data_IF_587595680925
#
_entry.id   IF_587595680925
#
_cell.length_a   1.000
_cell.length_b   1.000
_cell.length_c   1.000
_cell.angle_alpha   90.00
_cell.angle_beta   90.00
_cell.angle_gamma   90.00
#
_symmetry.space_group_name_H-M   'P 1'
#
loop_
_entity.id
_entity.type
_entity.pdbx_description
1 polymer ?
#
# COMPACT_ATOMS: atom_id res chain seq x y z
N UNK A 1 34.41 24.87 -56.53
CA UNK A 1 34.91 23.41 -56.62
C UNK A 1 33.61 22.51 -57.08
N UNK A 2 33.73 21.45 -58.05
CA UNK A 2 32.91 21.22 -58.80
C UNK A 2 32.46 19.79 -57.98
N UNK A 3 32.02 19.80 -57.50
CA UNK A 3 30.91 18.42 -56.95
C UNK A 3 30.09 17.58 -57.86
N UNK A 4 30.88 16.53 -57.96
CA UNK A 4 30.42 15.44 -59.06
C UNK A 4 28.95 14.89 -58.19
N UNK A 5 28.07 15.64 -58.74
CA UNK A 5 26.63 15.45 -58.20
C UNK A 5 25.98 14.15 -58.58
N UNK A 6 26.96 13.23 -58.90
CA UNK A 6 26.41 11.60 -59.72
C UNK A 6 26.91 10.60 -58.74
N UNK A 7 26.29 10.83 -57.39
CA UNK A 7 25.75 9.35 -56.55
C UNK A 7 24.82 9.23 -56.25
N UNK A 8 24.51 7.96 -56.39
CA UNK A 8 22.97 7.39 -56.24
C UNK A 8 22.87 7.06 -54.65
N UNK A 9 21.31 7.79 -53.91
CA UNK A 9 21.71 7.59 -53.09
C UNK A 9 20.34 6.56 -52.35
N UNK A 10 20.11 5.79 -53.36
CA UNK A 10 19.34 5.13 -53.08
C UNK A 10 20.19 3.88 -52.31
N UNK A 11 21.58 3.76 -52.37
CA UNK A 11 22.53 2.73 -52.08
C UNK A 11 23.04 3.12 -50.53
N UNK A 12 22.29 3.76 -50.17
CA UNK A 12 22.61 4.23 -48.58
C UNK A 12 21.44 3.66 -47.85
N UNK A 13 20.67 3.01 -48.13
CA UNK A 13 19.63 3.06 -47.66
C UNK A 13 20.08 1.30 -46.64
N UNK A 14 20.01 0.86 -45.54
CA UNK A 14 20.00 0.13 -44.68
C UNK A 14 19.03 -0.96 -44.76
N UNK A 15 19.67 -2.29 -44.37
CA UNK A 15 18.37 -3.22 -44.46
C UNK A 15 17.30 -3.10 -43.37
N UNK A 16 17.81 -2.52 -42.25
CA UNK A 16 17.44 -2.43 -41.21
C UNK A 16 16.88 -1.21 -40.85
N UNK A 17 17.01 -0.54 -41.88
CA UNK A 17 15.99 0.76 -41.36
C UNK A 17 14.65 0.74 -42.12
N UNK A 18 13.31 1.25 -41.10
CA UNK A 18 12.20 1.25 -41.10
C UNK A 18 11.84 2.78 -42.52
N UNK A 19 10.84 2.15 -43.44
CA UNK A 19 10.40 3.13 -44.76
C UNK A 19 10.68 4.61 -44.13
N UNK A 20 10.10 4.26 -42.69
CA UNK A 20 9.66 6.10 -42.92
C UNK A 20 11.16 7.05 -42.11
N UNK A 21 11.54 5.63 -41.84
CA UNK A 21 13.32 6.83 -41.31
C UNK A 21 13.65 6.47 -42.80
N UNK A 22 13.50 5.93 -43.71
CA UNK A 22 14.82 5.97 -45.22
C UNK A 22 13.46 6.95 -45.63
N UNK A 23 12.50 7.50 -45.38
CA UNK A 23 12.24 8.46 -46.07
C UNK A 23 12.96 9.72 -45.67
N UNK A 24 12.61 9.98 -44.54
CA UNK A 24 13.00 11.66 -43.97
C UNK A 24 14.21 11.59 -44.21
N UNK A 25 15.68 10.42 -44.26
CA UNK A 25 16.62 10.74 -43.96
C UNK A 25 17.47 10.88 -45.75
N UNK A 26 16.54 9.96 -46.89
CA UNK A 26 16.80 10.75 -48.28
C UNK A 26 16.39 11.42 -48.07
N UNK A 27 15.31 12.43 -47.98
CA UNK A 27 15.02 14.04 -48.19
C UNK A 27 16.01 14.74 -47.81
N UNK A 28 16.46 14.59 -46.80
CA UNK A 28 17.51 15.36 -46.56
C UNK A 28 18.83 15.32 -47.42
N UNK A 29 18.87 13.97 -47.70
CA UNK A 29 20.25 13.42 -48.85
C UNK A 29 19.80 14.51 -50.58
N UNK A 30 18.89 14.23 -50.48
CA UNK A 30 18.19 14.82 -51.84
C UNK A 30 18.10 16.46 -51.76
N UNK A 31 17.61 17.12 -50.90
CA UNK A 31 17.84 18.47 -50.08
C UNK A 31 19.55 18.81 -50.06
N UNK A 32 20.32 18.94 -50.02
CA UNK A 32 21.51 18.91 -49.75
C UNK A 32 22.97 18.59 -50.35
N UNK A 33 22.58 17.65 -51.25
CA UNK A 33 23.28 16.92 -52.54
C UNK A 33 23.94 17.98 -53.00
N UNK A 34 23.74 18.81 -53.42
CA UNK A 34 24.57 19.84 -54.21
C UNK A 34 25.49 20.62 -53.53
N UNK A 35 25.15 20.79 -51.95
CA UNK A 35 25.91 22.01 -50.93
C UNK A 35 27.51 21.25 -50.40
N UNK A 36 26.67 19.79 -49.85
CA UNK A 36 28.15 19.39 -49.15
C UNK A 36 28.54 18.40 -50.33
N UNK A 37 29.93 17.70 -49.84
CA UNK A 37 30.69 16.19 -49.71
C UNK A 37 29.79 15.26 -49.72
N UNK A 38 30.01 14.29 -50.50
CA UNK A 38 29.02 13.05 -50.07
C UNK A 38 29.17 12.56 -48.39
N UNK A 39 30.27 12.36 -48.48
CA UNK A 39 30.33 11.83 -46.48
C UNK A 39 30.61 12.50 -45.59
N UNK A 40 30.73 13.77 -45.87
CA UNK A 40 30.06 15.05 -45.06
C UNK A 40 28.51 14.96 -44.55
N UNK A 41 27.65 15.12 -46.01
CA UNK A 41 26.29 14.56 -45.82
C UNK A 41 25.60 13.51 -45.33
N UNK A 42 25.99 12.50 -45.35
CA UNK A 42 25.83 10.98 -44.76
C UNK A 42 26.11 11.30 -43.59
N UNK A 43 27.01 11.78 -43.15
CA UNK A 43 26.79 11.76 -41.79
C UNK A 43 25.97 13.10 -41.22
N UNK A 44 26.27 13.94 -41.97
CA UNK A 44 24.89 14.84 -41.10
C UNK A 44 23.76 15.15 -41.25
N UNK A 45 23.07 13.47 -42.41
CA UNK A 45 21.87 13.21 -42.12
C UNK A 45 21.58 12.08 -41.34
N UNK A 46 22.81 11.27 -41.03
CA UNK A 46 22.43 10.15 -39.72
C UNK A 46 22.55 11.00 -38.50
N UNK A 47 22.92 12.31 -38.14
CA UNK A 47 22.94 13.21 -37.14
C UNK A 47 21.58 13.75 -36.98
N UNK A 48 20.86 13.95 -38.24
CA UNK A 48 19.94 14.85 -38.51
C UNK A 48 18.50 13.48 -38.16
N UNK A 49 18.52 12.01 -38.41
CA UNK A 49 17.96 11.32 -38.20
C UNK A 49 17.80 10.77 -36.70
N UNK A 50 19.14 11.42 -36.07
CA UNK A 50 19.16 10.71 -34.36
C UNK A 50 18.41 11.89 -33.81
N UNK A 51 18.52 13.07 -34.37
CA UNK A 51 17.73 14.28 -33.74
C UNK A 51 16.36 13.58 -33.70
N UNK A 52 15.76 13.80 -34.87
CA UNK A 52 14.32 13.79 -35.08
C UNK A 52 13.79 12.68 -34.82
N UNK A 53 14.48 11.22 -34.78
CA UNK A 53 13.58 10.22 -34.53
C UNK A 53 14.01 10.08 -32.81
N UNK A 54 15.40 9.63 -32.98
CA UNK A 54 15.74 9.33 -31.59
C UNK A 54 15.72 10.02 -30.30
N UNK A 55 15.71 11.81 -30.98
CA UNK A 55 15.45 12.77 -29.62
C UNK A 55 17.06 12.89 -29.44
N UNK A 56 17.94 12.45 -29.66
CA UNK A 56 19.47 12.47 -29.37
C UNK A 56 20.26 13.99 -29.22
N UNK A 57 21.03 14.56 -28.59
CA UNK A 57 21.47 15.67 -28.38
C UNK A 57 22.90 15.60 -28.57
N UNK A 58 23.62 16.71 -29.34
CA UNK A 58 24.98 16.41 -29.89
C UNK A 58 25.42 18.29 -29.65
N UNK A 59 26.59 18.78 -29.69
CA UNK A 59 27.39 20.11 -29.26
C UNK A 59 26.27 20.88 -29.66
N UNK A 60 26.53 22.24 -29.58
CA UNK A 60 25.70 23.02 -29.45
C UNK A 60 25.39 23.61 -31.22
N UNK A 61 26.74 23.96 -31.53
CA UNK A 61 27.16 23.96 -33.01
C UNK A 61 26.65 23.22 -33.99
N UNK A 62 26.50 21.99 -33.85
CA UNK A 62 26.09 21.12 -34.17
C UNK A 62 24.30 21.08 -34.26
N UNK A 63 23.88 21.07 -33.55
CA UNK A 63 22.50 21.36 -33.38
C UNK A 63 22.30 22.46 -33.78
N UNK A 64 22.44 23.59 -34.45
CA UNK A 64 22.16 24.76 -34.58
C UNK A 64 22.45 24.71 -36.55
N UNK A 65 23.88 23.58 -36.62
CA UNK A 65 23.57 23.77 -38.15
C UNK A 65 22.47 22.46 -38.79
N UNK A 66 22.63 21.52 -37.87
CA UNK A 66 21.25 20.49 -38.46
C UNK A 66 19.71 21.14 -38.15
N UNK A 67 19.58 22.56 -37.16
CA UNK A 67 17.96 22.94 -37.45
C UNK A 67 18.47 23.68 -38.71
N UNK A 68 19.41 24.44 -38.96
CA UNK A 68 19.38 25.40 -40.19
C UNK A 68 18.83 24.84 -41.21
N UNK A 69 19.68 23.16 -41.66
CA UNK A 69 19.66 22.27 -42.89
C UNK A 69 18.29 21.66 -42.62
N UNK A 70 17.28 21.37 -41.71
CA UNK A 70 16.27 20.74 -41.26
C UNK A 70 15.23 21.53 -41.60
N UNK A 71 15.25 22.75 -41.96
CA UNK A 71 14.19 23.97 -41.95
C UNK A 71 13.05 23.57 -42.97
N UNK A 72 13.48 23.27 -44.41
CA UNK A 72 12.66 23.02 -45.45
C UNK A 72 12.60 21.12 -45.73
N UNK A 73 13.41 20.58 -44.87
CA UNK A 73 12.65 19.45 -44.56
C UNK A 73 12.06 18.63 -44.07
N UNK A 74 11.89 19.28 -42.71
CA UNK A 74 10.91 18.84 -41.38
C UNK A 74 9.44 19.18 -41.18
N UNK A 75 9.15 20.28 -41.81
CA UNK A 75 7.95 20.77 -41.92
C UNK A 75 6.90 19.76 -42.31
N UNK A 76 7.34 19.36 -43.07
CA UNK A 76 5.89 18.69 -43.34
C UNK A 76 5.85 17.15 -42.48
N UNK A 77 7.19 17.16 -41.97
CA UNK A 77 7.30 15.44 -41.01
C UNK A 77 6.88 16.08 -39.41
N UNK A 78 7.01 17.56 -38.88
CA UNK A 78 6.72 17.23 -37.68
C UNK A 78 5.04 18.01 -37.84
N UNK A 79 4.24 18.13 -39.20
CA UNK A 79 3.07 18.54 -39.12
C UNK A 79 2.79 16.87 -38.92
N UNK A 80 3.08 16.35 -39.53
CA UNK A 80 2.36 14.59 -39.49
C UNK A 80 2.28 13.99 -38.01
N UNK A 81 3.44 14.40 -37.72
CA UNK A 81 3.86 13.84 -36.03
C UNK A 81 2.82 15.21 -35.03
N UNK A 82 2.44 15.62 -34.91
CA UNK A 82 1.27 16.74 -34.47
C UNK A 82 0.34 16.22 -34.17
N UNK A 83 -0.32 15.66 -35.02
CA UNK A 83 -1.87 14.90 -34.69
C UNK A 83 -1.30 13.49 -34.51
N UNK A 84 -0.39 12.47 -34.30
CA UNK A 84 0.03 11.79 -33.67
C UNK A 84 0.00 11.63 -31.78
N UNK A 85 -0.72 11.02 -31.24
CA UNK A 85 -0.73 10.88 -29.82
C UNK A 85 0.75 10.42 -29.62
N UNK A 86 1.64 11.72 -28.83
CA UNK A 86 2.65 11.82 -27.91
C UNK A 86 2.74 11.38 -26.81
N UNK A 87 2.68 10.20 -26.50
CA UNK A 87 3.08 9.27 -25.19
C UNK A 87 4.69 9.81 -24.84
N UNK A 88 4.79 10.84 -24.41
CA UNK A 88 6.32 11.38 -23.94
C UNK A 88 7.20 10.42 -22.74
N UNK A 89 7.85 9.55 -23.02
CA UNK A 89 8.52 8.64 -21.74
C UNK A 89 9.83 9.69 -21.54
N UNK A 90 9.38 10.35 -20.34
CA UNK A 90 10.03 11.50 -19.86
C UNK A 90 11.52 10.48 -18.37
N UNK A 91 12.48 10.10 -18.77
CA UNK A 91 13.18 9.95 -17.55
C UNK A 91 12.47 10.51 -15.92
N UNK A 92 12.26 9.87 -14.87
CA UNK A 92 11.97 10.42 -13.66
C UNK A 92 13.11 11.93 -13.48
N UNK A 93 13.79 11.90 -13.59
CA UNK A 93 15.05 12.55 -13.53
C UNK A 93 15.00 13.84 -14.17
N UNK A 94 14.43 14.04 -15.92
CA UNK A 94 13.94 14.80 -16.29
C UNK A 94 12.79 15.03 -15.87
N UNK A 95 11.91 15.03 -15.71
CA UNK A 95 10.49 15.06 -14.96
C UNK A 95 10.59 16.22 -14.29
N UNK A 96 11.46 15.25 -13.03
CA UNK A 96 11.94 16.12 -11.89
C UNK A 96 12.47 17.36 -11.82
N UNK A 97 13.32 17.56 -13.09
CA UNK A 97 14.13 19.04 -13.18
C UNK A 97 13.34 19.76 -14.07
N UNK A 98 12.59 19.24 -14.91
CA UNK A 98 11.19 20.50 -15.30
C UNK A 98 10.63 21.05 -14.14
N UNK A 99 10.07 20.24 -13.34
CA UNK A 99 9.31 20.66 -12.06
C UNK A 99 9.83 21.66 -11.17
N UNK A 100 10.97 21.44 -10.77
CA UNK A 100 12.38 22.38 -10.22
C UNK A 100 12.27 23.71 -11.71
N UNK A 101 12.28 23.33 -12.37
CA UNK A 101 12.45 24.91 -13.41
C UNK A 101 11.29 25.59 -13.35
N UNK A 102 10.07 25.36 -12.36
CA UNK A 102 8.60 26.51 -12.51
C UNK A 102 8.65 27.08 -14.32
N UNK A 103 8.20 26.26 -14.82
CA UNK A 103 7.04 26.40 -16.00
C UNK A 103 5.83 25.98 -16.13
N UNK A 104 5.15 26.84 -15.76
CA UNK A 104 3.57 26.34 -15.39
C UNK A 104 3.22 27.32 -17.01
N UNK A 105 2.12 25.80 -17.54
CA UNK A 105 1.43 26.36 -18.58
C UNK A 105 0.57 25.53 -18.49
N UNK A 106 -0.92 25.85 -18.08
CA UNK A 106 -2.18 24.87 -17.51
C UNK A 106 -2.62 24.56 -19.57
N UNK A 107 -3.38 23.18 -19.38
CA UNK A 107 -4.34 22.64 -20.43
C UNK A 107 -5.02 21.61 -20.02
N UNK A 108 -6.41 21.28 -20.22
CA UNK A 108 -7.37 21.75 -19.49
C UNK A 108 -8.41 20.69 -19.15
N UNK A 109 -9.46 20.70 -18.79
CA UNK A 109 -9.89 19.92 -18.58
C UNK A 109 -10.94 18.73 -19.02
N UNK A 110 -11.48 17.65 -18.00
CA UNK A 110 -12.78 17.07 -18.99
C UNK A 110 -14.02 17.04 -17.85
N UNK A 111 -14.78 17.73 -17.51
CA UNK A 111 -16.01 17.42 -16.70
C UNK A 111 -16.71 16.25 -17.54
N UNK A 112 -17.02 15.46 -16.58
CA UNK A 112 -18.53 14.54 -16.41
C UNK A 112 -19.16 14.21 -15.47
N UNK A 113 -20.46 14.59 -15.01
CA UNK A 113 -21.51 13.69 -14.22
C UNK A 113 -22.00 13.37 -15.26
N UNK A 114 -22.95 12.45 -14.78
CA UNK A 114 -24.06 12.02 -13.87
C UNK A 114 -24.48 10.20 -14.11
N UNK A 115 -24.50 9.69 -12.79
CA UNK A 115 -25.81 9.15 -12.32
C UNK A 115 -25.94 7.88 -11.15
N UNK A 116 -27.05 8.13 -10.52
CA UNK A 116 -27.71 7.94 -9.83
C UNK A 116 -28.27 6.14 -9.94
N UNK A 117 -28.61 5.62 -8.36
CA UNK A 117 -29.61 4.65 -8.27
C UNK A 117 -28.59 3.33 -7.73
N UNK A 118 -28.86 3.03 -6.38
CA UNK A 118 -29.51 1.96 -5.53
C UNK A 118 -30.08 1.10 -5.44
N UNK A 119 -30.25 0.87 -4.33
CA UNK A 119 -30.84 -0.78 -4.37
C UNK A 119 -30.25 -2.08 -4.63
N UNK A 120 -29.88 -3.19 -4.12
CA UNK A 120 -30.13 -3.61 -2.14
C UNK A 120 -30.13 -4.76 -2.02
N UNK A 121 -30.38 -5.24 -0.57
CA UNK A 121 -29.28 -6.29 0.16
C UNK A 121 -29.52 -7.65 0.05
N UNK A 122 -28.41 -8.58 0.50
CA UNK A 122 -28.44 -9.80 0.95
C UNK A 122 -27.84 -9.74 2.23
N UNK A 123 -28.30 -10.64 3.53
CA UNK A 123 -28.17 -11.30 4.72
C UNK A 123 -27.79 -12.29 4.47
N UNK A 124 -26.50 -13.47 4.83
CA UNK A 124 -26.44 -14.47 5.22
C UNK A 124 -26.06 -14.58 6.64
N UNK A 125 -26.95 -15.34 7.14
CA UNK A 125 -26.86 -15.95 8.60
C UNK A 125 -26.17 -17.34 8.17
N UNK A 126 -25.65 -17.74 9.77
CA UNK A 126 -25.17 -19.11 9.69
C UNK A 126 -25.13 -19.42 11.34
N UNK A 127 -25.55 -19.84 11.93
CA UNK A 127 -25.85 -20.71 13.39
C UNK A 127 -24.70 -21.67 13.26
N UNK A 128 -24.19 -22.18 14.44
CA UNK A 128 -23.57 -23.46 14.46
C UNK A 128 -23.03 -23.26 16.10
N UNK A 129 -23.69 -24.39 17.27
CA UNK A 129 -23.47 -24.94 18.10
C UNK A 129 -22.09 -25.73 18.63
N UNK A 130 -21.22 -25.60 19.53
CA UNK A 130 -20.57 -26.71 19.90
C UNK A 130 -20.69 -26.10 21.70
N UNK A 131 -20.97 -27.57 22.22
CA UNK A 131 -20.88 -27.24 23.98
C UNK A 131 -19.73 -27.12 24.80
N UNK A 132 -19.86 -26.25 25.59
CA UNK A 132 -19.12 -27.20 27.11
C UNK A 132 -18.21 -27.99 27.41
N UNK A 133 -16.79 -27.77 27.52
CA UNK A 133 -16.39 -28.67 29.31
C UNK A 133 -15.25 -27.84 29.96
N UNK A 134 -16.01 -27.92 31.40
CA UNK A 134 -15.81 -26.51 32.30
C UNK A 134 -13.98 -26.29 33.06
N UNK A 135 -13.67 -25.05 33.55
CA UNK A 135 -12.83 -24.54 33.98
C UNK A 135 -13.82 -23.45 35.01
N UNK A 136 -13.61 -24.17 36.38
CA UNK A 136 -13.69 -23.61 37.57
C UNK A 136 -13.77 -22.26 37.63
N UNK A 137 -14.67 -21.60 37.75
CA UNK A 137 -15.09 -20.47 38.59
C UNK A 137 -14.57 -19.95 39.84
N UNK A 138 -13.20 -18.79 39.70
CA UNK A 138 -13.48 -18.37 41.09
C UNK A 138 -14.30 -17.01 41.40
N UNK A 139 -15.40 -17.49 42.57
CA UNK A 139 -16.01 -16.03 43.08
C UNK A 139 -15.24 -14.89 43.12
N UNK A 140 -15.27 -13.72 42.37
CA UNK A 140 -15.03 -12.77 42.74
C UNK A 140 -16.18 -11.68 43.02
N UNK A 141 -16.33 -11.02 43.69
CA UNK A 141 -17.56 -10.37 44.78
C UNK A 141 -18.66 -9.80 43.58
N UNK A 142 -19.99 -9.74 44.21
CA UNK A 142 -20.69 -9.18 43.56
C UNK A 142 -21.21 -8.23 43.05
N UNK A 143 -20.26 -8.23 41.52
CA UNK A 143 -20.15 -7.00 41.14
C UNK A 143 -21.81 -6.88 40.59
N UNK A 144 -22.35 -5.37 40.58
CA UNK A 144 -23.63 -4.81 40.79
C UNK A 144 -24.86 -5.03 39.32
N UNK A 145 -24.09 -5.46 37.91
CA UNK A 145 -24.66 -5.93 36.77
C UNK A 145 -23.72 -7.58 36.07
N UNK A 146 -23.11 -7.90 36.83
CA UNK A 146 -22.59 -9.06 36.71
C UNK A 146 -20.97 -9.18 36.33
N UNK A 147 -20.25 -9.51 35.33
CA UNK A 147 -18.83 -9.75 35.19
C UNK A 147 -18.61 -8.88 33.63
N UNK A 148 -18.78 -7.42 33.95
CA UNK A 148 -18.05 -6.92 33.03
C UNK A 148 -17.20 -5.88 32.46
N UNK A 149 -16.56 -6.32 31.57
CA UNK A 149 -14.99 -5.49 30.92
C UNK A 149 -15.39 -4.36 30.16
N UNK A 150 -15.07 -3.05 30.50
CA UNK A 150 -15.10 -1.62 29.62
C UNK A 150 -14.28 -1.74 28.57
N UNK A 151 -14.65 -1.59 27.19
CA UNK A 151 -13.61 -1.17 26.06
C UNK A 151 -14.07 0.07 25.54
N UNK A 152 -12.95 0.94 25.32
CA UNK A 152 -13.26 2.25 25.00
C UNK A 152 -12.38 2.54 24.10
N UNK A 153 -12.52 2.31 22.44
CA UNK A 153 -11.89 3.15 21.55
C UNK A 153 -12.19 4.35 20.77
N UNK A 154 -10.75 5.31 20.01
CA UNK A 154 -11.04 6.53 19.95
C UNK A 154 -12.28 7.25 18.91
N UNK A 155 -13.11 7.74 19.69
CA UNK A 155 -14.30 8.08 19.05
C UNK A 155 -15.23 6.92 18.84
N UNK A 156 -15.18 6.44 19.54
CA UNK A 156 -16.60 5.46 20.36
C UNK A 156 -17.95 6.25 21.17
N UNK A 157 -18.74 6.40 20.97
CA UNK A 157 -19.84 7.07 21.26
C UNK A 157 -20.24 6.58 22.76
N UNK A 158 -20.94 6.87 24.37
CA UNK A 158 -21.15 6.17 25.08
C UNK A 158 -22.04 5.27 24.81
N UNK A 159 -23.37 5.60 24.13
CA UNK A 159 -24.17 4.39 23.58
C UNK A 159 -23.74 2.82 23.14
N UNK A 160 -22.41 3.22 22.27
CA UNK A 160 -21.24 2.17 21.72
C UNK A 160 -20.91 1.47 22.58
N UNK A 161 -19.85 2.02 23.62
CA UNK A 161 -19.37 1.44 24.68
C UNK A 161 -19.99 0.49 25.50
N UNK A 162 -21.27 1.35 26.05
CA UNK A 162 -21.78 0.27 26.75
C UNK A 162 -22.59 -1.33 26.05
N UNK A 163 -23.52 -0.74 25.18
CA UNK A 163 -23.98 -1.87 24.18
C UNK A 163 -22.91 -3.14 23.86
N UNK A 164 -21.40 -2.56 23.90
CA UNK A 164 -19.95 -3.81 23.00
C UNK A 164 -20.15 -4.14 24.64
N UNK A 165 -20.24 -3.29 25.56
CA UNK A 165 -19.24 -4.12 26.97
C UNK A 165 -20.48 -5.47 27.52
N UNK A 166 -21.41 -4.75 27.84
CA UNK A 166 -22.51 -6.05 27.83
C UNK A 166 -22.94 -6.89 26.74
N UNK A 167 -22.85 -7.17 25.48
CA UNK A 167 -22.99 -7.95 24.45
C UNK A 167 -21.77 -8.92 24.60
N UNK A 168 -20.30 -8.30 24.86
CA UNK A 168 -19.46 -8.94 25.26
C UNK A 168 -19.37 -10.45 26.59
N UNK A 169 -20.00 -9.79 27.57
CA UNK A 169 -20.42 -10.09 28.77
C UNK A 169 -21.87 -11.38 28.68
N UNK A 170 -22.33 -11.32 27.71
CA UNK A 170 -23.50 -12.29 27.69
C UNK A 170 -24.72 -11.34 28.36
N UNK A 171 -24.91 -10.61 28.91
CA UNK A 171 -25.75 -9.58 29.34
C UNK A 171 -26.76 -9.45 28.15
N UNK A 172 -27.53 -8.47 28.50
CA UNK A 172 -28.89 -8.01 27.63
C UNK A 172 -29.07 -6.71 27.93
N UNK A 173 -28.81 -5.54 27.33
CA UNK A 173 -29.10 -4.20 27.46
C UNK A 173 -30.77 -3.98 26.85
N UNK A 174 -31.39 -2.82 27.85
CA UNK A 174 -32.63 -2.44 27.51
C UNK A 174 -32.40 -0.97 27.37
N UNK A 175 -33.78 -0.30 26.57
CA UNK A 175 -33.49 1.23 26.68
C UNK A 175 -35.09 1.36 26.94
N UNK A 176 -35.54 2.06 27.52
CA UNK A 176 -37.00 2.54 27.77
C UNK A 176 -37.63 3.79 27.91
N UNK A 177 -37.78 3.94 26.90
CA UNK A 177 -38.39 5.72 26.83
C UNK A 177 -39.11 6.34 26.58
N UNK A 178 -39.30 7.18 27.41
CA UNK A 178 -40.94 7.69 27.54
C UNK A 178 -41.27 8.82 27.31
N UNK A 179 -42.11 9.21 26.88
CA UNK A 179 -42.40 11.05 26.75
C UNK A 179 -43.38 11.14 28.11
N UNK A 180 -42.85 12.37 28.74
CA UNK A 180 -43.22 12.89 30.31
C UNK A 180 -43.51 13.57 29.98
N UNK A 181 -44.68 14.21 31.00
CA UNK A 181 -45.84 15.75 30.48
C UNK A 181 -45.53 16.94 30.19
N UNK A 182 -43.85 17.40 30.21
CA UNK A 182 -43.46 18.31 30.00
C UNK A 182 -42.79 18.48 28.80
N UNK A 183 -43.34 18.04 27.55
CA UNK A 183 -42.54 17.71 26.62
C UNK A 183 -40.77 17.70 26.44
N UNK A 184 -40.46 16.73 27.63
CA UNK A 184 -39.39 16.12 28.18
C UNK A 184 -38.96 14.54 27.81
N UNK A 185 -38.47 14.12 27.23
CA UNK A 185 -38.22 12.59 27.33
C UNK A 185 -37.65 11.85 27.60
N UNK A 186 -37.77 10.82 28.83
CA UNK A 186 -37.07 10.25 29.79
C UNK A 186 -36.64 8.81 28.79
N UNK A 187 -35.10 8.82 29.12
CA UNK A 187 -34.43 7.43 28.75
C UNK A 187 -33.76 6.70 30.11
N UNK A 188 -34.16 5.38 30.36
CA UNK A 188 -33.96 4.54 31.35
C UNK A 188 -33.11 3.31 30.52
N UNK A 189 -31.91 2.93 31.25
CA UNK A 189 -31.35 2.06 30.42
C UNK A 189 -31.72 1.04 31.71
N UNK A 190 -31.66 -0.23 31.21
CA UNK A 190 -31.40 -1.35 32.37
C UNK A 190 -30.42 -2.81 31.40
N UNK A 191 -29.86 -2.97 32.59
CA UNK A 191 -28.69 -4.07 32.09
C UNK A 191 -29.33 -5.59 33.29
N UNK A 192 -29.28 -6.29 32.33
CA UNK A 192 -30.06 -7.71 33.25
C UNK A 192 -31.40 -7.40 33.46
N UNK A 193 -32.46 -6.39 33.26
CA UNK A 193 -33.61 -6.26 34.74
C UNK A 193 -33.39 -5.20 35.53
N UNK A 194 -31.94 -4.74 36.09
CA UNK A 194 -31.47 -3.64 36.85
C UNK A 194 -31.60 -2.47 36.43
N UNK A 195 -31.84 -1.29 36.71
CA UNK A 195 -31.97 0.16 36.51
C UNK A 195 -30.39 0.34 36.36
N UNK A 196 -29.77 0.67 35.30
CA UNK A 196 -28.44 1.24 35.71
C UNK A 196 -28.38 2.76 35.52
N UNK A 197 -29.15 3.50 34.54
CA UNK A 197 -28.73 4.83 34.54
C UNK A 197 -30.46 5.56 33.93
N UNK A 198 -30.37 7.02 34.63
CA UNK A 198 -32.07 7.62 33.50
C UNK A 198 -31.64 8.69 33.28
N UNK A 199 -32.20 9.54 32.84
CA UNK A 199 -31.71 10.66 32.29
C UNK A 199 -33.13 11.26 31.51
N UNK A 200 -33.50 12.60 31.37
CA UNK A 200 -34.28 13.61 30.71
C UNK A 200 -33.74 14.43 29.54
N UNK A 201 -34.25 14.65 28.68
CA UNK A 201 -33.66 15.57 27.24
C UNK A 201 -35.31 16.02 26.46
N UNK A 202 -34.27 17.14 25.76
CA UNK A 202 -35.85 17.62 25.20
C UNK A 202 -36.24 17.01 23.93
N UNK A 203 -35.31 16.04 23.59
CA UNK A 203 -35.12 14.77 22.26
C UNK A 203 -34.72 13.64 22.89
N UNK A 204 -35.59 12.83 22.18
CA UNK A 204 -35.25 11.37 22.40
C UNK A 204 -33.43 10.60 22.30
N UNK A 205 -33.24 11.37 21.11
CA UNK A 205 -31.70 11.49 20.84
C UNK A 205 -31.30 11.63 22.40
N UNK A 206 -30.87 13.07 22.63
CA UNK A 206 -30.60 14.04 23.45
C UNK A 206 -30.74 12.88 25.00
N UNK A 207 -31.85 13.09 25.35
CA UNK A 207 -31.93 11.85 26.53
C UNK A 207 -31.12 10.49 26.42
N UNK A 208 -31.46 9.73 25.12
CA UNK A 208 -30.22 8.69 25.66
C UNK A 208 -29.00 8.72 25.66
N UNK A 209 -28.36 10.28 24.58
CA UNK A 209 -26.69 10.16 25.08
C UNK A 209 -26.35 10.43 26.17
N UNK A 210 -27.74 11.45 26.85
CA UNK A 210 -27.05 11.45 28.25
C UNK A 210 -27.51 10.70 29.30
N UNK A 211 -28.17 9.92 29.28
CA UNK A 211 -28.23 8.60 29.65
C UNK A 211 -27.14 7.45 29.75
N UNK A 212 -26.81 7.22 28.51
CA UNK A 212 -25.58 6.91 28.28
C UNK A 212 -24.25 7.04 28.66
N UNK A 213 -24.08 8.48 29.30
CA UNK A 213 -22.56 9.41 29.62
C UNK A 213 -23.06 8.94 30.95
N UNK A 214 -24.19 9.02 31.83
CA UNK A 214 -24.19 8.95 33.17
C UNK A 214 -24.26 6.96 33.24
N UNK A 215 -24.90 6.33 32.39
CA UNK A 215 -24.34 4.67 32.84
C UNK A 215 -23.16 4.62 32.47
N UNK A 216 -22.48 5.32 31.61
CA UNK A 216 -20.74 4.63 31.16
C UNK A 216 -20.00 5.07 32.88
N UNK A 217 -20.72 5.98 33.11
CA UNK A 217 -19.71 6.47 34.65
C UNK A 217 -20.25 6.00 35.75
N UNK A 218 -21.27 5.19 35.73
CA UNK A 218 -21.78 4.59 36.69
C UNK A 218 -21.15 2.67 36.38
N UNK A 219 -20.91 2.43 35.16
CA UNK A 219 -19.97 1.22 35.37
C UNK A 219 -18.67 1.21 35.58
N UNK A 220 -18.10 2.60 35.30
CA UNK A 220 -16.66 2.91 35.94
C UNK A 220 -16.22 2.70 36.65
N UNK A 221 -17.13 3.03 37.92
CA UNK A 221 -16.91 2.86 39.39
C UNK A 221 -16.53 1.30 39.54
N UNK A 222 -17.27 0.65 39.17
CA UNK A 222 -16.79 -1.15 39.65
C UNK A 222 -16.35 -2.00 38.65
N UNK A 223 -16.04 -1.31 37.17
CA UNK A 223 -15.21 -2.53 36.19
C UNK A 223 -14.27 -1.75 35.62
N UNK A 224 -13.46 -2.61 35.20
CA UNK A 224 -12.16 -2.11 34.47
C UNK A 224 -12.18 -1.87 33.20
N UNK A 225 -11.66 -0.56 32.83
CA UNK A 225 -12.02 0.07 31.71
C UNK A 225 -10.48 0.18 30.55
N UNK A 226 -10.34 -0.81 29.37
CA UNK A 226 -9.39 -0.67 28.73
C UNK A 226 -9.40 -0.10 27.50
N UNK A 227 -8.94 1.17 27.85
CA UNK A 227 -8.50 2.30 26.92
C UNK A 227 -7.66 1.68 25.58
N UNK A 228 -8.25 1.71 24.57
CA UNK A 228 -7.28 2.13 23.00
C UNK A 228 -6.71 3.11 22.72
N UNK A 229 -5.41 3.06 23.09
CA UNK A 229 -4.64 4.19 22.85
C UNK A 229 -4.78 4.79 21.11
N UNK A 230 -4.83 3.70 20.49
CA UNK A 230 -4.69 3.59 18.40
C UNK A 230 -5.13 2.92 18.30
N UNK A 231 -6.03 3.08 17.57
CA UNK A 231 -6.75 2.04 16.75
C UNK A 231 -5.86 0.96 15.86
N UNK A 232 -4.56 1.71 15.26
CA UNK A 232 -3.25 1.26 14.76
C UNK A 232 -2.09 1.79 15.20
N UNK A 233 -1.22 1.14 15.21
CA UNK A 233 0.25 1.73 15.55
C UNK A 233 1.31 1.70 14.34
N UNK A 234 1.08 2.42 13.47
CA UNK A 234 1.97 2.43 12.07
C UNK A 234 3.42 2.31 12.61
N UNK A 235 4.05 2.38 13.06
CA UNK A 235 5.43 1.65 13.28
C UNK A 235 5.74 0.36 13.00
N UNK A 236 4.57 -0.61 12.95
CA UNK A 236 4.71 -2.09 12.55
C UNK A 236 4.22 -2.59 10.82
N UNK A 237 3.98 -1.13 10.19
CA UNK A 237 3.91 -1.37 8.49
C UNK A 237 5.05 -2.78 7.83
N UNK A 238 4.41 -3.63 7.72
CA UNK A 238 4.86 -4.92 6.59
C UNK A 238 4.62 -4.35 5.36
N UNK A 239 5.47 -3.64 4.25
CA UNK A 239 5.68 -2.97 2.89
C UNK A 239 6.16 -4.95 2.38
N UNK A 240 5.80 -4.54 0.94
CA UNK A 240 6.20 -5.90 0.24
C UNK A 240 8.25 -5.80 -0.07
N UNK A 241 8.26 -4.46 0.38
CA UNK A 241 10.37 -4.74 0.61
C UNK A 241 10.55 -5.22 1.97
N UNK A 242 9.68 -5.22 3.03
CA UNK A 242 10.22 -5.56 4.01
C UNK A 242 10.14 -6.77 3.95
N UNK A 243 8.94 -7.47 3.72
CA UNK A 243 9.18 -9.33 2.78
C UNK A 243 10.16 -9.55 2.60
N UNK A 244 10.59 -8.90 1.69
CA UNK A 244 12.33 -9.10 1.12
C UNK A 244 13.10 -9.27 1.34
N UNK A 245 12.97 -8.18 2.38
CA UNK A 245 14.34 -7.66 3.10
C UNK A 245 15.10 -9.21 4.16
N UNK A 246 13.60 -9.25 5.08
CA UNK A 246 14.10 -10.71 5.62
C UNK A 246 13.90 -11.75 5.02
N UNK A 247 14.70 -12.12 4.02
CA UNK A 247 14.77 -12.98 3.63
C UNK A 247 16.44 -12.91 2.72
N UNK A 248 16.76 -11.80 3.21
CA UNK A 248 18.53 -11.70 3.21
C UNK A 248 18.85 -11.89 4.76
N UNK A 249 19.06 -13.41 4.85
CA UNK A 249 19.87 -14.51 5.33
C UNK A 249 20.99 -13.67 4.64
N UNK A 250 22.76 -13.67 4.98
CA UNK A 250 23.43 -13.39 4.28
C UNK A 250 24.25 -14.68 3.38
N UNK A 251 23.33 -14.96 2.56
CA UNK A 251 23.21 -15.78 1.63
C UNK A 251 24.50 -16.08 0.52
N UNK A 252 25.59 -15.66 0.92
CA UNK A 252 26.85 -15.98 0.13
C UNK A 252 26.54 -17.03 -0.68
N UNK A 253 26.76 -16.84 -2.40
CA UNK A 253 26.25 -18.08 -3.06
C UNK A 253 26.34 -19.02 -2.66
N UNK A 254 25.92 -20.15 -3.12
CA UNK A 254 25.98 -21.60 -2.55
C UNK A 254 27.36 -21.85 -2.98
N UNK A 255 28.06 -22.60 -2.10
CA UNK A 255 29.59 -23.39 -2.62
C UNK A 255 29.42 -24.40 -4.13
N UNK A 256 28.16 -24.97 -4.08
CA UNK A 256 27.89 -25.83 -5.06
C UNK A 256 27.26 -25.09 -7.13
N UNK A 257 27.44 -23.68 -6.69
CA UNK A 257 26.96 -22.70 -7.72
C UNK A 257 28.29 -22.82 -8.64
N UNK A 258 28.06 -23.52 -10.20
CA UNK A 258 29.02 -23.22 -10.85
C UNK A 258 30.11 -22.49 -11.02
N UNK A 259 29.36 -21.44 -10.88
CA UNK A 259 30.44 -20.42 -10.87
C UNK A 259 31.30 -19.89 -9.69
N UNK A 260 31.06 -20.01 -8.64
CA UNK A 260 31.67 -20.18 -7.21
C UNK A 260 32.87 -20.94 -7.73
N UNK A 261 32.29 -22.68 -7.67
CA UNK A 261 32.92 -23.62 -7.94
C UNK A 261 33.88 -23.47 -9.07
N UNK A 262 34.30 -22.59 -10.29
CA UNK A 262 34.78 -22.45 -11.03
C UNK A 262 35.73 -21.87 -10.68
N UNK A 263 35.32 -20.37 -9.92
CA UNK A 263 36.10 -19.14 -9.34
C UNK A 263 37.27 -20.02 -8.24
N UNK A 264 36.75 -20.83 -7.35
CA UNK A 264 37.79 -21.28 -6.65
C UNK A 264 38.96 -22.20 -7.80
N UNK A 265 38.19 -23.49 -8.26
CA UNK A 265 39.19 -23.94 -9.14
C UNK A 265 40.29 -22.97 -9.64
N UNK A 266 39.97 -21.77 -10.25
CA UNK A 266 40.73 -20.96 -11.07
C UNK A 266 41.72 -19.66 -9.52
N UNK A 267 41.81 -20.44 -8.82
CA UNK A 267 42.51 -19.81 -7.25
C UNK A 267 41.83 -18.66 -6.74
N UNK A 268 39.96 -18.35 -6.56
CA UNK A 268 40.13 -17.38 -5.68
C UNK A 268 39.63 -17.97 -4.97
N UNK A 269 40.35 -17.54 -3.67
CA UNK A 269 39.97 -18.37 -2.03
C UNK A 269 39.14 -17.01 -1.39
N UNK A 270 38.25 -16.23 -2.11
CA UNK A 270 37.32 -15.22 -1.47
C UNK A 270 37.80 -13.87 -1.19
N UNK A 271 36.90 -12.58 -1.23
CA UNK A 271 36.73 -11.12 -1.16
C UNK A 271 36.76 -10.53 -2.13
N UNK A 272 36.94 -9.63 -2.70
CA UNK A 272 36.49 -8.84 -3.93
C UNK A 272 37.95 -9.43 -5.01
N UNK A 273 36.67 -9.49 -6.49
CA UNK A 273 37.55 -9.81 -7.26
C UNK A 273 38.84 -9.09 -7.82
N UNK A 274 39.98 -9.20 -8.48
CA UNK A 274 40.80 -8.55 -8.97
C UNK A 274 42.36 -8.02 -8.09
N UNK A 275 43.58 -7.42 -8.34
CA UNK A 275 44.27 -7.69 -7.74
C UNK A 275 44.52 -7.29 -6.51
N UNK A 276 43.99 -5.86 -5.85
CA UNK A 276 43.68 -5.93 -4.45
C UNK A 276 42.16 -5.44 -4.11
N UNK A 277 41.84 -6.72 -4.41
CA UNK A 277 40.24 -7.36 -4.13
C UNK A 277 39.30 -6.44 -4.18
N UNK A 278 39.55 -5.34 -5.08
CA UNK A 278 38.69 -4.28 -5.16
C UNK A 278 37.10 -4.39 -5.80
N UNK A 279 37.11 -5.75 -6.34
CA UNK A 279 35.93 -6.15 -6.97
C UNK A 279 34.64 -6.17 -5.43
N UNK A 280 33.51 -5.89 -6.27
CA UNK A 280 32.23 -6.48 -5.26
C UNK A 280 32.15 -7.68 -4.76
N UNK A 281 32.26 -7.93 -3.44
CA UNK A 281 32.51 -9.35 -2.62
C UNK A 281 31.10 -9.81 -2.47
N UNK A 282 30.43 -8.94 -2.24
CA UNK A 282 29.42 -9.52 -2.28
C UNK A 282 28.07 -9.55 -3.98
N UNK A 283 27.59 -10.60 -4.23
CA UNK A 283 26.61 -10.61 -5.07
C UNK A 283 26.02 -9.49 -5.54
N UNK A 284 25.84 -8.95 -7.20
CA UNK A 284 25.05 -8.14 -7.42
C UNK A 284 23.32 -8.43 -6.72
N UNK A 285 22.63 -8.56 -5.72
CA UNK A 285 21.50 -9.08 -5.53
C UNK A 285 20.53 -8.15 -6.46
N UNK A 286 19.72 -8.74 -7.71
CA UNK A 286 18.78 -8.11 -7.98
C UNK A 286 17.66 -8.04 -7.42
N UNK A 287 17.10 -6.65 -6.57
CA UNK A 287 16.10 -6.18 -5.60
C UNK A 287 14.25 -6.50 -6.25
N UNK A 288 14.85 -7.56 -6.74
CA UNK A 288 13.21 -8.13 -7.30
C UNK A 288 12.03 -7.58 -6.11
N UNK A 289 11.03 -6.78 -7.05
CA UNK A 289 9.60 -6.67 -6.58
C UNK A 289 8.82 -7.62 -6.07
N UNK A 290 8.12 -8.05 -4.93
CA UNK A 290 7.23 -9.32 -5.35
C UNK A 290 5.97 -8.56 -5.98
N UNK A 291 5.61 -9.21 -6.68
CA UNK A 291 4.26 -9.03 -7.24
C UNK A 291 3.88 -7.84 -8.25
N UNK A 292 5.11 -7.08 -8.20
CA UNK A 292 4.91 -5.94 -9.64
C UNK A 292 5.22 -6.57 -10.80
N UNK A 293 4.32 -6.18 -11.84
CA UNK A 293 4.56 -6.73 -13.12
C UNK A 293 5.61 -5.26 -13.27
N UNK A 294 6.75 -6.13 -13.56
CA UNK A 294 7.48 -5.08 -14.47
C UNK A 294 7.81 -5.75 -15.81
N UNK A 295 9.12 -4.94 -16.96
CA UNK A 295 9.07 -5.48 -18.00
C UNK A 295 10.19 -6.75 -18.12
N UNK A 296 9.02 -7.79 -18.58
CA UNK A 296 8.96 -8.71 -18.90
C UNK A 296 8.71 -10.20 -17.64
N UNK A 297 8.37 -9.58 -16.73
CA UNK A 297 7.88 -10.25 -15.45
C UNK A 297 6.23 -10.47 -15.52
N UNK A 298 5.63 -11.83 -16.35
CA UNK A 298 4.40 -12.16 -16.02
C UNK A 298 3.98 -12.52 -14.35
N UNK A 299 3.02 -12.14 -14.08
CA UNK A 299 2.76 -12.60 -12.78
C UNK A 299 2.60 -13.91 -12.88
N UNK A 300 2.87 -14.82 -12.53
CA UNK A 300 2.65 -16.53 -12.51
C UNK A 300 2.37 -16.80 -11.25
N UNK A 301 1.72 -18.13 -10.87
CA UNK A 301 1.14 -18.61 -9.60
C UNK A 301 2.58 -18.61 -9.15
N UNK A 302 3.38 -19.01 -9.08
CA UNK A 302 4.97 -18.95 -8.47
C UNK A 302 4.97 -17.71 -7.25
N UNK A 303 4.89 -16.28 -8.28
CA UNK A 303 4.61 -15.41 -7.39
C UNK A 303 3.74 -15.76 -5.66
N UNK A 304 2.53 -15.77 -5.97
CA UNK A 304 1.26 -15.79 -5.10
C UNK A 304 1.84 -17.18 -3.85
N UNK A 305 2.41 -17.94 -4.46
CA UNK A 305 2.86 -19.19 -4.03
C UNK A 305 4.32 -18.68 -3.06
N UNK A 306 5.01 -18.04 -3.73
CA UNK A 306 6.23 -17.36 -2.46
C UNK A 306 5.55 -15.91 -1.64
N UNK A 307 4.77 -15.13 -2.06
CA UNK A 307 3.80 -14.53 -1.18
C UNK A 307 3.18 -15.29 0.44
N UNK A 308 2.46 -16.65 0.16
CA UNK A 308 1.99 -17.14 0.56
C UNK A 308 2.89 -17.81 1.99
N UNK A 309 3.99 -18.21 1.26
CA UNK A 309 5.42 -18.57 2.48
C UNK A 309 5.93 -17.69 3.05
N UNK A 310 6.28 -16.22 2.62
CA UNK A 310 6.29 -15.28 3.68
C UNK A 310 5.91 -14.76 4.40
N UNK A 311 4.75 -14.59 3.64
CA UNK A 311 3.21 -14.34 4.54
C UNK A 311 3.27 -15.11 5.72
N UNK A 312 3.01 -16.62 5.29
CA UNK A 312 3.34 -17.61 6.66
C UNK A 312 4.49 -17.43 7.80
N UNK A 313 5.54 -16.82 7.03
CA UNK A 313 6.71 -16.68 8.04
C UNK A 313 6.61 -15.68 8.97
N UNK A 314 5.84 -14.52 8.51
CA UNK A 314 5.46 -13.24 9.40
C UNK A 314 4.45 -13.30 10.34
N UNK A 315 3.31 -14.07 9.98
CA UNK A 315 2.56 -14.22 10.55
C UNK A 315 3.04 -15.58 11.90
N UNK A 316 3.99 -16.56 12.08
CA UNK A 316 4.38 -17.08 12.67
C UNK A 316 5.63 -16.11 13.70
N UNK A 317 6.23 -15.74 13.20
CA UNK A 317 7.16 -14.30 13.96
C UNK A 317 6.38 -13.40 14.33
N UNK A 318 5.16 -13.00 14.61
CA UNK A 318 3.91 -12.10 14.91
C UNK A 318 3.15 -13.09 15.40
N UNK A 319 3.66 -14.40 15.86
CA UNK A 319 2.93 -15.41 16.81
C UNK A 319 3.84 -15.60 17.87
N UNK A 320 4.79 -15.95 17.68
CA UNK A 320 5.87 -15.80 18.33
C UNK A 320 6.69 -14.46 19.56
N UNK A 321 6.26 -13.11 18.57
CA UNK A 321 6.73 -12.10 19.40
C UNK A 321 5.90 -12.14 20.35
N UNK A 322 5.90 -10.40 20.60
CA UNK A 322 5.30 -9.90 21.73
C UNK A 322 4.36 -9.17 21.52
N UNK A 323 2.87 -8.64 22.40
CA UNK A 323 1.29 -8.51 22.11
C UNK A 323 1.55 -7.13 22.25
N UNK A 324 2.74 -6.08 21.46
CA UNK A 324 2.10 -5.01 21.99
C UNK A 324 1.73 -4.31 20.68
N UNK A 325 1.67 -5.11 19.74
CA UNK A 325 1.28 -4.30 18.10
C UNK A 325 0.52 -5.13 17.44
N UNK A 326 -0.38 -4.65 16.32
CA UNK A 326 -0.99 -4.83 15.81
C UNK A 326 0.25 -5.23 13.97
N UNK A 327 -0.21 -6.04 13.90
CA UNK A 327 0.43 -6.28 11.79
C UNK A 327 -0.12 -5.51 10.98
N UNK A 328 -0.03 -4.56 10.64
CA UNK A 328 -0.13 -3.82 9.56
C UNK A 328 0.49 -3.88 8.13
N UNK A 329 -0.71 -3.99 7.20
CA UNK A 329 0.34 -4.48 5.41
C UNK A 329 -0.07 -2.88 4.86
N UNK A 330 0.67 -2.51 3.98
CA UNK A 330 0.54 -1.89 3.04
C UNK A 330 -0.39 -1.15 2.30
N UNK A 331 -0.92 -0.50 2.03
CA UNK A 331 -1.84 -0.74 0.85
C UNK A 331 -1.56 -0.98 -0.67
N UNK A 332 -0.17 -1.33 -0.32
CA UNK A 332 0.14 -1.36 -2.22
C UNK A 332 0.61 -2.82 -2.55
N UNK A 333 -0.39 -4.29 -1.33
CA UNK A 333 -0.95 -5.40 -1.90
C UNK A 333 -2.25 -5.36 -2.69
N UNK A 334 -2.33 -6.13 -3.43
CA UNK A 334 -3.70 -6.11 -4.47
C UNK A 334 -5.07 -6.60 -4.07
N UNK A 335 -5.90 -7.27 -4.64
CA UNK A 335 -7.02 -7.91 -3.83
C UNK A 335 -7.35 -9.12 -3.75
N UNK A 336 -6.02 -9.71 -4.61
CA UNK A 336 -5.85 -11.10 -4.61
C UNK A 336 -5.03 -11.46 -3.85
N UNK A 337 -3.79 -10.42 -3.43
CA UNK A 337 -2.84 -11.03 -2.42
C UNK A 337 -3.69 -10.48 -0.75
N UNK A 338 -4.74 -9.74 -0.76
CA UNK A 338 -5.34 -9.27 0.33
C UNK A 338 -5.70 -10.72 0.56
N UNK A 339 -7.04 -11.26 -0.19
CA UNK A 339 -7.48 -12.58 0.22
C UNK A 339 -6.85 -13.49 0.90
N UNK A 340 -5.15 -13.89 0.16
CA UNK A 340 -4.78 -14.40 0.45
C UNK A 340 -4.45 -14.28 2.02
N UNK A 341 -3.75 -13.09 2.32
CA UNK A 341 -3.34 -12.93 3.39
C UNK A 341 -4.69 -13.18 4.67
N UNK A 342 -5.51 -12.73 4.23
CA UNK A 342 -7.00 -12.85 4.95
C UNK A 342 -7.04 -14.18 5.14
N UNK A 343 -6.76 -15.54 4.60
CA UNK A 343 -7.44 -16.55 4.61
C UNK A 343 -6.27 -17.50 5.26
N UNK A 344 -4.88 -16.91 5.36
CA UNK A 344 -3.51 -17.36 6.56
C UNK A 344 -3.97 -16.98 7.50
N UNK A 345 -3.91 -15.49 7.45
CA UNK A 345 -4.37 -15.19 9.04
C UNK A 345 -5.63 -15.84 9.54
N UNK A 346 -6.59 -16.51 8.78
CA UNK A 346 -7.82 -17.25 9.59
C UNK A 346 -7.83 -18.34 9.84
N UNK A 347 -6.16 -19.20 9.46
CA UNK A 347 -5.93 -20.39 8.82
C UNK A 347 -5.10 -20.38 10.38
N UNK A 348 -4.38 -19.64 10.52
CA UNK A 348 -3.32 -19.41 12.00
C UNK A 348 -4.23 -18.61 13.36
N UNK A 349 -5.51 -18.82 13.53
CA UNK A 349 -6.30 -18.68 14.43
C UNK A 349 -6.33 -16.52 14.48
N UNK A 350 -5.33 -15.86 13.72
CA UNK A 350 -5.39 -14.33 13.82
C UNK A 350 -7.00 -13.84 13.48
N UNK A 351 -7.11 -12.38 14.10
CA UNK A 351 -7.96 -11.65 13.19
C UNK A 351 -7.29 -11.01 12.19
N UNK A 352 -8.50 -10.66 11.25
CA UNK A 352 -7.69 -9.76 10.09
C UNK A 352 -9.03 -8.78 9.45
N UNK A 353 -8.57 -7.42 9.57
CA UNK A 353 -9.72 -6.54 8.98
C UNK A 353 -8.88 -5.34 8.50
N UNK A 354 -9.72 -4.90 7.02
CA UNK A 354 -9.15 -4.28 6.11
C UNK A 354 -9.65 -2.61 6.39
N UNK A 355 -9.37 -2.03 6.46
CA UNK A 355 -9.69 -0.31 7.17
C UNK A 355 -9.11 0.26 6.04
N UNK A 356 -9.97 1.45 6.10
CA UNK A 356 -9.62 2.84 4.77
C UNK A 356 -10.81 2.74 3.81
N UNK A 357 -10.95 3.71 3.10
CA UNK A 357 -11.58 4.28 1.21
C UNK A 357 -10.58 2.84 0.18
N UNK A 358 -11.14 2.83 -0.86
CA UNK A 358 -10.71 1.12 -1.72
C UNK A 358 -9.28 1.71 -1.71
N UNK A 359 -8.68 3.00 -2.15
CA UNK A 359 -7.72 3.03 -3.08
C UNK A 359 -6.38 3.35 -1.78
N UNK A 360 -6.82 3.19 -0.60
CA UNK A 360 -5.91 3.71 0.67
C UNK A 360 -5.79 2.30 1.78
N UNK A 361 -6.94 1.08 1.40
CA UNK A 361 -7.46 0.40 2.26
C UNK A 361 -6.22 -0.21 2.68
N UNK A 362 -5.51 -0.13 4.02
CA UNK A 362 -4.59 -0.97 4.75
C UNK A 362 -5.17 -2.17 5.31
N UNK A 363 -4.62 -3.43 5.38
CA UNK A 363 -4.97 -4.55 5.81
C UNK A 363 -4.38 -4.61 7.25
N UNK A 364 -5.48 -4.76 8.56
CA UNK A 364 -4.59 -5.02 9.53
C UNK A 364 -4.99 -6.36 10.58
N UNK A 365 -3.97 -7.19 10.80
CA UNK A 365 -3.70 -8.12 11.40
C UNK A 365 -3.64 -8.12 12.50
N UNK A 366 -4.04 -8.75 14.01
CA UNK A 366 -4.29 -8.88 15.28
C UNK A 366 -4.46 -10.71 15.63
N UNK A 367 -3.77 -10.37 16.78
CA UNK A 367 -4.56 -11.36 17.79
C UNK A 367 -5.84 -11.74 18.42
N UNK A 368 -6.20 -12.59 18.47
CA UNK A 368 -7.27 -13.43 19.04
C UNK A 368 -7.17 -12.99 20.45
N UNK A 369 -7.46 -12.31 21.41
CA UNK A 369 -7.37 -11.95 22.93
C UNK A 369 -8.84 -11.64 23.07
N UNK A 370 -9.02 -12.91 24.15
CA UNK A 370 -10.09 -12.67 25.51
C UNK A 370 -9.97 -11.25 25.67
N UNK A 371 -10.82 -10.74 26.32
CA UNK A 371 -10.85 -9.30 27.10
C UNK A 371 -10.48 -9.67 28.21
N UNK A 372 -10.76 -10.48 29.03
CA UNK A 372 -10.81 -11.20 30.18
C UNK A 372 -8.87 -11.37 30.38
N UNK A 373 -8.79 -12.30 29.54
CA UNK A 373 -7.38 -12.71 29.51
C UNK A 373 -6.07 -10.97 29.46
N UNK A 374 -6.99 -10.17 28.47
CA UNK A 374 -6.34 -9.00 28.39
C UNK A 374 -6.32 -8.27 30.04
N UNK A 375 -7.39 -8.14 30.17
CA UNK A 375 -6.96 -7.43 31.47
C UNK A 375 -6.30 -7.97 32.78
N UNK A 376 -5.99 -9.46 32.53
CA UNK A 376 -4.85 -9.80 33.52
C UNK A 376 -4.07 -9.77 33.28
N UNK A 377 -3.60 -10.10 31.80
CA UNK A 377 -2.09 -9.23 30.71
C UNK A 377 -1.70 -7.87 31.41
N UNK A 378 -2.58 -7.25 31.07
CA UNK A 378 -2.15 -5.55 31.66
C UNK A 378 -1.97 -5.32 32.98
N UNK A 379 -2.63 -6.35 33.83
CA UNK A 379 -2.04 -5.88 35.51
C UNK A 379 -0.46 -6.43 35.78
N UNK A 380 -0.35 -7.74 34.88
CA UNK A 380 0.97 -8.53 35.15
C UNK A 380 1.74 -7.47 34.39
N UNK A 381 1.76 -6.72 33.12
CA UNK A 381 2.40 -5.85 32.76
C UNK A 381 2.57 -4.40 33.17
N UNK A 382 1.80 -4.25 33.95
CA UNK A 382 1.72 -2.50 35.03
C UNK A 382 0.84 -1.63 34.34
N UNK A 383 -0.08 -1.95 33.79
CA UNK A 383 -1.72 -1.40 33.50
C UNK A 383 -1.35 -0.54 32.28
N UNK A 384 -0.68 -0.52 31.36
CA UNK A 384 -0.34 0.49 30.07
C UNK A 384 0.40 -0.04 29.01
N UNK A 385 0.29 -0.88 28.08
CA UNK A 385 0.94 -0.96 26.58
C UNK A 385 0.68 0.03 25.35
N UNK A 386 1.53 -0.13 24.51
CA UNK A 386 1.48 1.28 23.10
C UNK A 386 0.00 1.09 22.93
N UNK A 387 -0.60 0.09 22.53
CA UNK A 387 -1.92 -0.07 22.14
C UNK A 387 -2.82 -0.12 23.12
N UNK A 388 -2.86 -0.36 24.34
CA UNK A 388 -4.08 -0.48 25.78
C UNK A 388 -3.59 0.00 26.97
N UNK A 389 -4.49 0.61 27.65
CA UNK A 389 -4.55 1.37 28.66
C UNK A 389 -5.45 0.53 29.63
N UNK A 390 -5.18 0.27 30.91
CA UNK A 390 -5.84 0.03 32.02
C UNK A 390 -6.15 1.10 33.10
N UNK A 391 -7.58 0.90 33.10
CA UNK A 391 -8.14 2.03 34.00
C UNK A 391 -8.64 1.02 35.12
N UNK A 392 -8.20 0.87 36.37
CA UNK A 392 -8.95 0.51 37.35
C UNK A 392 -10.46 1.10 37.64
N UNK A 393 -11.20 0.12 38.49
CA UNK A 393 -12.15 1.09 38.64
C UNK A 393 -11.85 2.35 39.67
N UNK A 394 -12.96 3.27 39.46
CA UNK A 394 -12.67 4.64 40.45
C UNK A 394 -13.12 4.11 41.71
N UNK A 395 -12.45 3.84 42.64
CA UNK A 395 -12.65 3.07 43.91
C UNK A 395 -14.09 4.15 44.25
N UNK A 396 -15.29 3.30 45.15
CA UNK A 396 -16.41 3.74 45.38
C UNK A 396 -16.26 4.35 46.78
#
# INVERSE_FOLDING_TARGET
MNTSTNWDVEQYKAEHESDEHWELRRKFLLAHKDKFPEDELLCLAQVFTNVEILGCRYPKETMHLISELAQDVVCEYRERKKNKLQRTFVKASDAARTKAQGFNNPLPGSTGKTDTCTNDPSSIKSENKIENVPAKKIKLDESPFGDIVLVERPGDLPQTILACAVNVSGGNIEWKINKTNMNKWQCIILINAKQLAESYGTNQKLAKKEASVIGLRELQKYYYTIKIKHNFIEEANVTTTSMLQNTSSHDSISDDNIGKRLMKLMGWTGGGLGKSQQGIVEPVIVKQQVSREGLGLKVKASNLRELELKCRDILKKYLMGDMKTDLVFSPEFSNEERTVIHKLARQMGLKSHSYGPKDQRKLVISRKVDIRDLVIELKTLGGSTDKYELIKPSSV
#
